data_IF_473314979331
#
_entry.id   IF_473314979331
#
_cell.length_a   1.000
_cell.length_b   1.000
_cell.length_c   1.000
_cell.angle_alpha   90.00
_cell.angle_beta   90.00
_cell.angle_gamma   90.00
#
_symmetry.space_group_name_H-M   'P 1'
#
loop_
_entity.id
_entity.type
_entity.pdbx_description
1 polymer ?
#
# COMPACT_ATOMS: atom_id res chain seq x y z
N UNK A 1 6.38 -17.09 15.33
CA UNK A 1 4.88 -17.04 14.95
C UNK A 1 4.99 -16.28 13.53
N UNK A 2 4.17 -17.18 12.82
CA UNK A 2 4.20 -16.89 11.53
C UNK A 2 4.04 -15.56 10.76
N UNK A 3 2.91 -15.02 11.34
CA UNK A 3 2.19 -13.62 11.08
C UNK A 3 2.80 -12.53 10.97
N UNK A 4 4.09 -12.70 12.45
CA UNK A 4 4.82 -11.90 12.22
C UNK A 4 6.08 -11.38 11.04
N UNK A 5 6.20 -12.26 10.50
CA UNK A 5 7.25 -12.32 9.08
C UNK A 5 6.68 -12.19 8.13
N UNK A 6 4.90 -11.45 7.81
CA UNK A 6 4.55 -11.47 6.77
C UNK A 6 4.60 -10.05 6.69
N UNK A 7 4.30 -9.19 5.48
CA UNK A 7 4.50 -7.51 5.01
C UNK A 7 3.22 -7.21 5.77
N UNK A 8 2.79 -5.68 6.36
CA UNK A 8 1.74 -5.21 6.57
C UNK A 8 0.33 -5.60 5.74
N UNK A 9 0.80 -5.46 4.54
CA UNK A 9 -0.62 -6.01 3.61
C UNK A 9 -0.89 -6.88 4.16
N UNK A 10 0.07 -8.16 3.33
CA UNK A 10 -0.16 -9.50 3.93
C UNK A 10 -1.18 -9.57 5.03
N UNK A 11 -0.52 -9.35 6.52
CA UNK A 11 -1.06 -9.48 7.77
C UNK A 11 -2.54 -8.71 7.25
N UNK A 12 -2.70 -7.45 7.08
CA UNK A 12 -4.27 -7.26 6.94
C UNK A 12 -5.14 -8.15 6.32
N UNK A 13 -4.79 -8.65 5.37
CA UNK A 13 -5.27 -9.30 4.23
C UNK A 13 -5.97 -10.82 4.92
N UNK A 14 -4.67 -11.25 5.56
CA UNK A 14 -4.96 -12.18 6.18
C UNK A 14 -6.50 -12.47 7.49
N UNK A 15 -5.71 -10.95 8.28
CA UNK A 15 -6.81 -10.56 9.69
C UNK A 15 -8.26 -10.42 8.73
N UNK A 16 -8.26 -9.91 8.00
CA UNK A 16 -9.72 -9.20 6.75
C UNK A 16 -10.53 -10.60 6.83
N UNK A 17 -9.65 -11.69 6.59
CA UNK A 17 -10.80 -12.86 6.12
C UNK A 17 -10.90 -13.84 7.41
N UNK A 18 -9.88 -13.57 8.24
CA UNK A 18 -10.06 -14.38 9.76
C UNK A 18 -10.93 -13.62 10.74
N UNK A 19 -11.61 -12.43 10.46
CA UNK A 19 -12.29 -11.62 11.30
C UNK A 19 -11.88 -11.54 12.76
N UNK A 20 -10.66 -11.17 12.69
CA UNK A 20 -9.95 -10.83 14.56
C UNK A 20 -10.34 -9.45 14.44
N UNK A 21 -10.53 -9.90 15.88
CA UNK A 21 -10.56 -7.90 16.31
C UNK A 21 -9.15 -7.10 16.30
N UNK A 22 -9.98 -5.67 15.77
CA UNK A 22 -8.65 -4.63 15.66
C UNK A 22 -7.45 -4.78 16.48
N UNK A 23 -7.44 -5.16 18.16
CA UNK A 23 -6.67 -5.38 19.21
C UNK A 23 -5.68 -6.56 18.55
N UNK A 24 -6.29 -7.39 17.76
CA UNK A 24 -4.92 -8.19 16.99
C UNK A 24 -3.92 -7.81 15.70
N UNK A 25 -4.71 -7.05 15.44
CA UNK A 25 -3.72 -5.81 14.26
C UNK A 25 -3.11 -5.35 14.77
N UNK A 26 -3.13 -4.08 16.06
CA UNK A 26 -2.51 -3.58 16.77
C UNK A 26 -1.74 -3.96 17.74
N UNK A 27 -1.55 -5.50 18.08
CA UNK A 27 -1.02 -6.16 18.76
C UNK A 27 0.51 -6.73 18.04
N UNK A 28 0.06 -6.99 16.33
CA UNK A 28 0.89 -7.93 15.58
C UNK A 28 2.22 -6.49 15.12
N UNK A 29 1.62 -5.27 14.80
CA UNK A 29 1.93 -3.71 14.54
C UNK A 29 3.60 -4.09 15.95
N UNK A 30 2.52 -3.52 16.95
CA UNK A 30 3.54 -3.67 18.04
C UNK A 30 5.08 -4.64 18.45
N UNK A 31 4.38 -6.21 17.70
CA UNK A 31 5.31 -7.18 17.92
C UNK A 31 6.39 -6.95 16.63
N UNK A 32 6.01 -5.91 15.74
CA UNK A 32 6.94 -5.91 14.71
C UNK A 32 8.06 -5.09 15.02
N UNK A 33 7.24 -4.02 15.52
CA UNK A 33 8.12 -2.57 16.16
C UNK A 33 8.91 -2.50 17.44
N UNK A 34 8.80 -3.96 17.81
CA UNK A 34 10.12 -4.22 18.66
C UNK A 34 11.29 -5.21 18.61
N UNK A 35 12.04 -4.37 18.98
CA UNK A 35 13.21 -4.68 18.15
C UNK A 35 14.24 -5.65 18.80
N UNK A 36 15.15 -6.38 18.42
CA UNK A 36 15.96 -7.61 18.46
C UNK A 36 16.54 -7.70 19.74
N UNK A 37 16.70 -6.88 20.29
CA UNK A 37 17.02 -7.24 21.78
C UNK A 37 16.14 -7.20 22.66
N UNK A 38 15.08 -7.00 22.09
CA UNK A 38 13.78 -7.08 23.42
C UNK A 38 12.83 -8.64 23.07
N UNK A 39 13.88 -9.30 23.22
CA UNK A 39 13.46 -10.75 23.65
C UNK A 39 11.69 -11.09 24.58
N UNK A 40 12.36 -10.76 25.49
CA UNK A 40 11.38 -10.71 26.36
C UNK A 40 9.80 -10.20 26.26
N UNK A 41 10.22 -8.92 25.83
CA UNK A 41 9.14 -8.08 25.42
C UNK A 41 8.03 -8.85 24.39
N UNK A 42 9.37 -9.28 23.22
CA UNK A 42 8.83 -9.80 22.35
C UNK A 42 7.61 -11.38 22.54
N UNK A 43 8.38 -12.05 23.32
CA UNK A 43 7.71 -13.31 24.07
C UNK A 43 6.66 -13.24 24.37
N UNK A 44 6.14 -11.81 25.41
CA UNK A 44 5.13 -11.67 25.76
C UNK A 44 4.05 -11.04 24.94
N UNK A 45 4.69 -10.48 23.84
CA UNK A 45 3.62 -9.87 22.49
C UNK A 45 3.10 -11.03 22.27
N UNK A 46 4.00 -12.00 21.53
CA UNK A 46 3.46 -13.09 20.98
C UNK A 46 2.83 -13.90 21.91
N UNK A 47 2.99 -14.06 22.75
CA UNK A 47 1.45 -14.54 24.00
C UNK A 47 0.34 -13.88 24.00
N UNK A 48 0.28 -12.65 24.30
CA UNK A 48 -1.15 -11.98 23.72
C UNK A 48 -1.66 -12.27 22.91
N UNK A 49 -1.00 -12.21 21.76
CA UNK A 49 -1.69 -12.29 20.26
C UNK A 49 -1.97 -13.92 19.97
N UNK A 50 -1.45 -14.69 20.83
CA UNK A 50 -1.75 -16.38 20.75
C UNK A 50 -2.87 -16.43 21.47
N UNK A 51 -3.30 -15.16 22.91
CA UNK A 51 -4.47 -15.30 23.55
C UNK A 51 -6.01 -14.52 22.90
N UNK A 52 -5.61 -13.58 22.07
CA UNK A 52 -6.82 -13.31 21.45
C UNK A 52 -6.93 -13.52 20.57
N UNK A 53 -6.18 -14.62 19.44
CA UNK A 53 -6.44 -16.05 18.35
C UNK A 53 -6.62 -16.92 18.94
N UNK A 54 -7.24 -17.19 19.76
CA UNK A 54 -8.30 -18.27 20.51
C UNK A 54 -9.37 -18.82 19.99
N UNK A 55 -10.04 -17.38 19.63
CA UNK A 55 -11.57 -17.66 18.72
C UNK A 55 -11.40 -17.37 17.11
N UNK A 56 -9.99 -17.95 16.77
CA UNK A 56 -10.33 -17.30 15.37
C UNK A 56 -9.89 -19.11 15.45
N UNK A 57 -10.54 -19.87 14.24
CA UNK A 57 -10.65 -21.28 13.88
C UNK A 57 -9.09 -21.52 13.18
N UNK A 58 -8.43 -22.19 13.51
CA UNK A 58 -6.82 -22.49 13.60
C UNK A 58 -7.01 -23.11 11.99
N UNK A 59 -7.78 -23.90 11.34
CA UNK A 59 -7.42 -24.24 9.72
C UNK A 59 -8.11 -23.81 9.09
N UNK A 60 -8.78 -22.32 9.39
CA UNK A 60 -8.84 -21.52 8.47
C UNK A 60 -7.83 -20.71 8.55
N UNK A 61 -6.79 -19.60 9.48
CA UNK A 61 -5.58 -19.38 10.16
C UNK A 61 -4.57 -20.11 9.23
N UNK A 62 -4.40 -21.48 9.34
CA UNK A 62 -3.32 -22.15 8.46
C UNK A 62 -3.14 -22.07 7.09
N UNK A 63 -4.77 -22.61 6.77
CA UNK A 63 -4.72 -22.40 4.91
C UNK A 63 -4.90 -21.06 4.35
N UNK A 64 -5.13 -19.87 5.38
CA UNK A 64 -4.78 -18.25 4.94
C UNK A 64 -3.23 -18.29 4.71
N UNK A 65 -2.59 -18.56 6.03
CA UNK A 65 -0.78 -18.67 5.74
C UNK A 65 -0.25 -19.53 4.78
N UNK A 66 -0.32 -20.31 4.45
CA UNK A 66 -0.18 -21.12 3.39
C UNK A 66 -0.47 -20.37 2.05
N UNK A 67 -1.87 -20.09 1.55
CA UNK A 67 -2.15 -19.57 0.23
C UNK A 67 -1.29 -18.39 0.22
N UNK A 68 -0.81 -17.57 1.76
CA UNK A 68 -0.07 -15.91 1.37
C UNK A 68 1.19 -16.42 1.25
N UNK A 69 1.93 -17.62 1.47
CA UNK A 69 3.04 -18.13 1.32
C UNK A 69 3.34 -18.91 -0.47
N UNK A 70 2.53 -19.29 -0.63
CA UNK A 70 2.13 -19.77 -2.24
C UNK A 70 1.97 -18.55 -2.95
N UNK A 71 1.86 -17.87 -2.82
CA UNK A 71 1.12 -16.58 -3.62
C UNK A 71 -0.44 -17.14 -4.37
N UNK A 72 -0.91 -17.77 -3.59
CA UNK A 72 -2.37 -18.39 -4.14
C UNK A 72 -3.48 -17.50 -4.12
N UNK A 73 -3.44 -16.63 -4.94
CA UNK A 73 -4.41 -15.20 -4.75
C UNK A 73 -5.93 -15.48 -5.03
N UNK A 74 -6.19 -16.73 -5.90
CA UNK A 74 -7.29 -17.45 -6.28
C UNK A 74 -8.26 -18.21 -4.63
N UNK A 75 -7.03 -18.88 -4.30
CA UNK A 75 -7.20 -19.10 -3.16
C UNK A 75 -7.61 -18.49 -1.82
N UNK A 76 -7.41 -17.66 -1.88
CA UNK A 76 -7.29 -16.35 -0.66
C UNK A 76 -8.67 -16.14 -0.93
N UNK A 77 -8.90 -15.53 -1.98
CA UNK A 77 -10.37 -15.53 -2.71
C UNK A 77 -11.62 -16.26 -2.15
N UNK A 78 -11.49 -17.36 -2.42
CA UNK A 78 -12.11 -18.47 -1.88
C UNK A 78 -12.27 -18.57 -0.73
N UNK A 79 -11.40 -18.60 0.25
CA UNK A 79 -11.51 -18.00 1.72
C UNK A 79 -12.28 -17.55 2.13
N UNK A 80 -12.07 -16.49 1.52
CA UNK A 80 -12.52 -15.04 1.70
C UNK A 80 -14.34 -14.86 1.32
N UNK A 81 -14.67 -15.29 0.31
CA UNK A 81 -16.31 -15.44 -0.11
C UNK A 81 -17.28 -16.64 0.48
N UNK A 82 -16.16 -17.34 1.60
CA UNK A 82 -16.87 -19.09 2.08
C UNK A 82 -16.78 -17.65 4.11
N UNK A 83 -16.53 -16.42 4.11
CA UNK A 83 -16.56 -16.88 5.78
C UNK A 83 -17.82 -15.68 5.54
N UNK A 84 -18.00 -14.88 4.71
CA UNK A 84 -19.09 -14.31 4.32
C UNK A 84 -20.78 -14.90 4.52
N UNK A 85 -20.80 -15.74 4.63
CA UNK A 85 -21.83 -16.45 4.82
C UNK A 85 -23.03 -16.65 6.01
N UNK A 86 -22.52 -15.63 6.74
CA UNK A 86 -23.31 -15.32 8.29
C UNK A 86 -23.51 -13.38 8.52
N UNK A 87 -24.30 -13.04 7.80
CA UNK A 87 -25.33 -12.14 7.40
C UNK A 87 -25.51 -10.79 6.77
N UNK A 88 -26.59 -10.80 5.85
CA UNK A 88 -27.18 -9.97 5.44
C UNK A 88 -26.42 -8.61 4.47
N UNK A 89 -27.63 -8.61 3.71
CA UNK A 89 -27.19 -7.90 2.57
C UNK A 89 -26.48 -6.80 2.18
N UNK A 90 -26.51 -6.78 0.63
CA UNK A 90 -26.28 -5.76 -0.72
C UNK A 90 -25.00 -5.06 -0.33
N UNK A 91 -23.69 -5.28 -0.58
CA UNK A 91 -22.95 -4.60 -0.94
C UNK A 91 -22.04 -4.98 -2.13
N UNK A 92 -22.30 -5.27 -3.89
CA UNK A 92 -21.77 -5.52 -4.49
C UNK A 92 -20.03 -4.71 -5.19
N UNK A 93 -19.32 -4.78 -4.06
CA UNK A 93 -18.12 -4.36 -4.08
C UNK A 93 -16.84 -5.31 -4.11
N UNK A 94 -16.92 -6.18 -5.24
CA UNK A 94 -15.47 -6.29 -5.70
C UNK A 94 -14.41 -4.91 -5.74
N UNK A 95 -13.64 -5.28 -4.15
CA UNK A 95 -12.61 -4.71 -4.17
C UNK A 95 -11.01 -6.34 -4.44
N UNK A 96 -11.44 -5.77 -6.00
CA UNK A 96 -10.32 -6.35 -6.65
C UNK A 96 -9.02 -4.76 -6.15
N UNK A 97 -8.58 -4.88 -4.79
CA UNK A 97 -7.39 -4.04 -4.65
C UNK A 97 -5.95 -5.09 -4.33
N UNK A 98 -5.49 -5.38 -5.97
CA UNK A 98 -3.84 -6.13 -5.91
C UNK A 98 -3.53 -4.44 -5.08
N UNK A 99 -2.61 -4.59 -4.01
CA UNK A 99 -1.72 -3.83 -3.66
C UNK A 99 -0.92 -4.98 -2.67
N UNK A 100 0.21 -5.60 -3.61
CA UNK A 100 0.96 -6.13 -3.23
C UNK A 100 1.81 -4.65 -3.76
N UNK A 101 2.05 -3.88 -2.76
CA UNK A 101 3.15 -3.10 -2.78
C UNK A 101 3.16 -2.84 -1.35
N UNK A 102 4.70 -3.09 -0.77
CA UNK A 102 4.77 -2.46 0.52
C UNK A 102 4.86 -0.93 0.80
N UNK A 103 3.95 -0.66 1.06
CA UNK A 103 3.90 1.17 1.71
C UNK A 103 4.70 0.93 2.68
N UNK A 104 6.06 0.64 2.83
CA UNK A 104 7.00 1.98 3.97
C UNK A 104 6.67 2.68 5.02
N UNK A 105 6.78 2.10 6.36
CA UNK A 105 7.03 3.31 7.04
C UNK A 105 6.75 4.76 7.46
N UNK A 106 6.31 4.66 8.57
CA UNK A 106 5.55 5.83 8.76
C UNK A 106 6.85 7.64 7.86
N UNK A 107 5.80 8.24 7.17
CA UNK A 107 6.73 9.03 6.13
C UNK A 107 6.52 10.29 6.92
N UNK A 108 7.28 11.39 6.60
CA UNK A 108 7.32 12.73 7.32
C UNK A 108 6.00 13.37 6.28
N UNK A 109 4.87 14.06 6.86
CA UNK A 109 3.80 14.55 6.07
C UNK A 109 4.61 15.38 4.83
N UNK A 110 5.50 16.08 5.30
CA UNK A 110 5.96 17.02 4.32
C UNK A 110 6.31 16.74 3.10
N UNK A 111 7.29 15.71 3.07
CA UNK A 111 7.08 14.84 1.72
C UNK A 111 5.96 14.74 0.62
N UNK A 112 5.37 13.96 1.58
CA UNK A 112 3.40 13.97 1.33
C UNK A 112 2.89 15.02 0.30
N UNK A 113 3.31 16.15 0.99
CA UNK A 113 2.48 17.66 0.57
C UNK A 113 2.92 17.81 -0.80
N UNK A 114 4.36 17.51 -0.97
CA UNK A 114 4.83 18.26 -1.71
C UNK A 114 4.98 17.56 -3.15
N UNK A 115 4.85 16.42 -2.95
CA UNK A 115 4.57 15.20 -3.69
C UNK A 115 3.03 15.50 -4.36
N UNK A 116 2.13 15.54 -3.37
CA UNK A 116 0.94 16.28 -3.79
C UNK A 116 1.17 17.32 -5.25
N UNK A 117 1.52 18.25 -4.65
CA UNK A 117 1.52 19.48 -4.76
C UNK A 117 1.97 19.44 -6.50
N UNK A 118 3.56 18.74 -6.81
CA UNK A 118 3.77 18.47 -8.09
C UNK A 118 3.10 17.46 -8.53
N UNK A 119 1.84 16.78 -8.50
CA UNK A 119 1.13 15.76 -9.01
C UNK A 119 0.43 17.01 -9.66
N UNK A 120 -0.45 17.86 -8.84
CA UNK A 120 -1.59 18.90 -9.04
C UNK A 120 -0.77 19.42 -10.47
N UNK A 121 0.46 19.84 -10.11
CA UNK A 121 0.59 21.30 -11.10
C UNK A 121 1.22 20.04 -12.70
N UNK A 122 1.88 19.18 -12.33
CA UNK A 122 2.70 18.02 -13.68
C UNK A 122 1.16 17.75 -14.59
N UNK A 123 -0.22 17.29 -13.44
CA UNK A 123 -1.41 16.65 -14.30
C UNK A 123 -2.00 18.14 -14.97
N UNK A 124 -2.18 19.18 -13.89
CA UNK A 124 -3.19 20.80 -14.65
C UNK A 124 -1.85 21.60 -15.80
N UNK A 125 -0.71 20.88 -15.79
CA UNK A 125 0.41 21.88 -16.81
C UNK A 125 0.81 22.86 -16.58
N UNK A 126 0.44 23.07 -15.45
CA UNK A 126 0.77 24.53 -14.77
C UNK A 126 2.69 24.42 -14.87
N UNK A 127 2.19 25.66 -15.51
CA UNK A 127 4.12 26.16 -16.02
C UNK A 127 5.12 26.11 -14.76
N UNK A 128 4.76 26.69 -13.63
CA UNK A 128 5.52 27.49 -12.47
C UNK A 128 6.12 26.04 -11.86
N UNK A 129 4.94 24.79 -11.75
CA UNK A 129 5.17 23.60 -11.01
C UNK A 129 6.55 22.70 -12.23
N UNK A 130 6.05 22.81 -13.34
CA UNK A 130 6.58 21.65 -14.01
C UNK A 130 8.50 22.51 -14.56
N UNK A 131 8.29 23.70 -14.30
CA UNK A 131 9.79 24.08 -14.08
C UNK A 131 10.36 23.88 -13.28
N UNK A 132 9.53 24.03 -11.82
CA UNK A 132 10.15 23.91 -10.63
C UNK A 132 10.72 22.32 -10.87
N UNK A 133 9.56 21.43 -11.30
CA UNK A 133 10.15 20.08 -11.31
C UNK A 133 11.22 19.82 -11.92
N UNK A 134 11.16 20.23 -13.41
CA UNK A 134 12.04 19.99 -14.14
C UNK A 134 13.71 20.94 -13.99
N UNK A 135 13.81 22.11 -13.24
CA UNK A 135 14.72 22.75 -13.11
C UNK A 135 15.57 22.28 -11.54
N UNK A 136 15.24 20.79 -11.20
CA UNK A 136 15.58 20.73 -9.60
C UNK A 136 17.46 19.74 -10.41
N UNK A 137 18.25 20.77 -10.18
CA UNK A 137 19.70 20.03 -10.19
C UNK A 137 20.21 19.33 -9.22
N UNK A 138 19.96 19.45 -7.73
CA UNK A 138 20.80 18.73 -6.49
C UNK A 138 20.29 17.44 -6.59
N UNK A 139 19.14 17.00 -7.43
CA UNK A 139 19.39 15.48 -7.68
C UNK A 139 19.18 15.53 -8.56
N UNK A 140 19.94 13.84 -8.54
CA UNK A 140 19.37 13.41 -10.51
C UNK A 140 18.83 12.28 -10.29
N UNK A 141 17.93 12.18 -11.25
CA UNK A 141 16.32 11.72 -11.47
C UNK A 141 15.91 11.37 -12.76
N UNK A 142 15.91 10.25 -13.21
CA UNK A 142 14.83 10.21 -14.75
C UNK A 142 13.63 10.88 -15.31
N UNK A 143 14.22 11.90 -15.86
CA UNK A 143 13.18 13.07 -16.77
C UNK A 143 12.64 12.57 -17.51
N UNK A 144 13.04 11.82 -17.91
CA UNK A 144 12.63 10.84 -19.27
C UNK A 144 11.24 9.66 -18.79
N UNK A 145 11.84 8.97 -17.40
CA UNK A 145 10.86 8.42 -16.92
C UNK A 145 9.62 9.26 -16.12
N UNK A 146 9.95 10.54 -15.62
CA UNK A 146 8.83 11.77 -15.72
C UNK A 146 7.72 11.82 -16.06
N UNK A 147 8.89 12.06 -17.73
CA UNK A 147 8.01 12.37 -18.61
C UNK A 147 6.95 11.54 -18.90
N UNK A 148 7.15 10.09 -19.49
CA UNK A 148 6.18 9.03 -19.28
C UNK A 148 5.29 8.73 -18.33
N UNK A 149 5.22 8.46 -17.10
CA UNK A 149 4.51 8.73 -16.04
C UNK A 149 3.06 9.71 -16.61
N UNK A 150 3.63 11.01 -16.25
CA UNK A 150 2.85 12.12 -16.65
C UNK A 150 2.10 11.97 -17.69
N UNK A 151 2.41 11.28 -18.73
CA UNK A 151 1.79 11.45 -20.19
C UNK A 151 0.81 9.83 -20.29
N UNK A 152 1.36 8.96 -19.20
CA UNK A 152 0.79 8.13 -19.09
C UNK A 152 -0.97 8.40 -18.39
N UNK A 153 -0.93 9.20 -16.96
CA UNK A 153 -1.96 9.37 -16.31
C UNK A 153 -2.76 10.29 -17.53
N UNK A 154 -2.14 11.17 -17.82
CA UNK A 154 -2.72 12.52 -19.18
C UNK A 154 -4.12 11.23 -19.84
N UNK A 155 -3.38 10.28 -20.46
CA UNK A 155 -3.79 9.85 -21.90
C UNK A 155 -5.04 8.85 -21.09
N UNK A 156 -4.81 8.29 -20.12
CA UNK A 156 -5.36 7.11 -19.42
C UNK A 156 -6.81 8.56 -18.88
N UNK A 157 -6.74 9.52 -18.54
CA UNK A 157 -7.88 10.51 -18.29
C UNK A 157 -8.82 11.00 -19.22
N UNK A 158 -7.77 11.50 -20.47
CA UNK A 158 -8.39 11.90 -21.14
C UNK A 158 -8.71 11.16 -22.60
N UNK A 159 -9.09 9.68 -22.15
CA UNK A 159 -9.81 8.25 -23.13
C UNK A 159 -11.03 8.13 -22.57
N UNK A 160 -12.45 9.00 -23.72
CA UNK A 160 -12.92 8.27 -23.59
C UNK A 160 -13.84 6.83 -23.05
N UNK A 161 -14.15 5.88 -22.20
CA UNK A 161 -14.73 4.64 -21.85
C UNK A 161 -15.61 4.73 -22.77
N UNK A 162 -15.70 3.40 -23.84
CA UNK A 162 -16.73 3.23 -24.50
C UNK A 162 -17.64 1.88 -24.21
N UNK A 163 -17.34 1.76 -22.79
CA UNK A 163 -18.84 0.19 -22.65
C UNK A 163 -18.09 -0.03 -20.94
N UNK A 164 -19.02 -0.39 -20.25
CA UNK A 164 -19.06 -0.28 -18.93
C UNK A 164 -18.09 -1.03 -17.97
N UNK A 165 -17.77 -2.16 -19.15
CA UNK A 165 -16.24 -3.20 -18.28
C UNK A 165 -14.87 -2.50 -18.40
N UNK A 166 -15.18 -1.56 -20.11
CA UNK A 166 -14.38 -0.71 -19.81
C UNK A 166 -13.60 0.27 -19.48
N UNK A 167 -14.99 1.23 -18.53
CA UNK A 167 -15.10 2.21 -17.43
C UNK A 167 -14.35 1.51 -16.36
N UNK A 168 -14.80 0.44 -15.77
CA UNK A 168 -14.30 -0.47 -14.98
C UNK A 168 -12.56 -0.36 -14.98
N UNK A 169 -12.18 -1.18 -16.04
CA UNK A 169 -10.46 -1.49 -16.48
C UNK A 169 -9.62 -0.14 -16.54
N UNK A 170 -10.40 0.52 -17.24
CA UNK A 170 -9.63 1.96 -17.62
C UNK A 170 -9.85 3.06 -15.88
N UNK A 171 -10.46 2.52 -14.76
CA UNK A 171 -10.66 3.76 -14.17
C UNK A 171 -9.11 2.69 -13.04
N UNK A 172 -9.46 1.25 -12.78
CA UNK A 172 -8.30 0.50 -12.34
C UNK A 172 -6.71 1.38 -12.72
N UNK A 173 -6.79 0.66 -14.18
CA UNK A 173 -5.29 1.47 -15.02
C UNK A 173 -4.83 3.24 -14.42
N UNK A 174 -6.15 3.78 -14.07
CA UNK A 174 -5.78 5.38 -13.95
C UNK A 174 -5.13 5.58 -12.50
N UNK A 175 -5.88 4.96 -11.81
CA UNK A 175 -5.49 4.47 -10.23
C UNK A 175 -4.06 4.25 -10.52
N UNK A 176 -3.32 3.04 -10.78
CA UNK A 176 -2.04 2.20 -10.75
C UNK A 176 -1.44 3.49 -11.36
N UNK A 177 -1.49 4.51 -12.61
CA UNK A 177 -0.48 5.17 -13.20
C UNK A 177 -0.29 6.54 -12.67
N UNK A 178 -1.69 6.92 -11.44
CA UNK A 178 -1.94 7.83 -10.77
C UNK A 178 -0.69 7.25 -9.07
N UNK A 179 -0.78 6.10 -8.58
CA UNK A 179 0.23 5.69 -7.95
C UNK A 179 1.60 5.87 -7.84
N UNK A 180 1.94 5.35 -9.71
CA UNK A 180 2.88 5.34 -9.99
C UNK A 180 3.74 6.55 -10.02
N UNK A 181 3.39 7.37 -10.45
CA UNK A 181 3.56 9.12 -10.59
C UNK A 181 3.74 9.68 -9.14
N UNK A 182 2.75 9.33 -7.80
CA UNK A 182 2.82 9.70 -6.53
C UNK A 182 4.13 9.35 -6.30
N UNK A 183 4.54 7.98 -6.20
CA UNK A 183 5.34 7.11 -5.37
C UNK A 183 6.78 7.72 -6.17
N UNK A 184 6.83 7.97 -7.60
CA UNK A 184 8.18 8.41 -8.09
C UNK A 184 8.16 9.99 -7.34
N UNK A 185 7.49 10.96 -7.26
CA UNK A 185 7.19 12.29 -7.30
C UNK A 185 7.98 12.18 -5.37
N UNK A 186 7.57 11.34 -4.45
CA UNK A 186 7.94 11.18 -3.10
C UNK A 186 9.52 10.74 -3.03
N UNK A 187 9.42 10.15 -3.46
CA UNK A 187 10.72 9.52 -3.44
C UNK A 187 11.53 10.54 -3.93
N UNK A 188 11.12 11.19 -5.44
CA UNK A 188 12.08 12.83 -5.56
C UNK A 188 11.79 14.27 -4.20
N UNK A 189 11.28 13.82 -3.47
CA UNK A 189 10.74 15.05 -2.64
C UNK A 189 12.18 14.42 -1.14
N UNK A 190 11.88 13.32 -1.22
CA UNK A 190 12.53 12.55 0.06
C UNK A 190 14.40 13.01 -0.40
N UNK A 191 14.19 12.52 -1.65
CA UNK A 191 15.43 13.33 -2.19
C UNK A 191 16.34 14.26 -2.43
N UNK A 192 15.39 15.15 -2.23
CA UNK A 192 15.88 16.56 -2.05
C UNK A 192 15.91 16.76 -0.85
N UNK A 193 15.28 16.89 0.33
CA UNK A 193 15.14 17.31 1.74
C UNK A 193 16.74 16.04 2.02
N UNK A 194 16.44 15.12 1.85
CA UNK A 194 18.00 14.29 2.24
C UNK A 194 19.34 14.76 1.67
N UNK A 195 19.30 15.63 0.49
CA UNK A 195 20.48 16.25 -0.30
C UNK A 195 20.18 17.59 0.70
N UNK A 196 19.48 18.41 1.48
CA UNK A 196 20.00 19.55 1.71
C UNK A 196 20.52 19.30 3.33
N UNK A 197 19.95 18.35 3.92
CA UNK A 197 20.75 17.70 5.37
C UNK A 197 22.13 17.24 5.78
N UNK A 198 22.57 17.00 4.33
CA UNK A 198 24.63 17.22 4.17
C UNK A 198 24.90 18.07 3.75
N UNK A 199 24.39 19.58 3.54
CA UNK A 199 25.19 20.60 3.33
C UNK A 199 25.32 21.33 4.71
N UNK A 200 24.59 21.06 5.43
CA UNK A 200 24.95 22.00 6.89
C UNK A 200 25.58 21.13 8.28
N UNK A 201 26.49 20.37 7.71
CA UNK A 201 27.67 19.27 8.84
C UNK A 201 28.75 19.61 8.37
#
# INVERSE_FOLDING_TARGET
MELASFSNPQIKRILRVASPEQEVLDALMLAKRLGPDIREGKRRQFNYIGKLLRDVEPELMDALIEATKEGDHSRLQALSVSAAWVGGDDDEGEEDFEEEHEEEEEESSEHASIASRWFDGLISKDNEITNEVYSIHTVDFDRQELRKLVRNVQSIQEQPATTDENEREASIALLRAQKSLTHFLRNLARQLHGSEIWLHS
#
